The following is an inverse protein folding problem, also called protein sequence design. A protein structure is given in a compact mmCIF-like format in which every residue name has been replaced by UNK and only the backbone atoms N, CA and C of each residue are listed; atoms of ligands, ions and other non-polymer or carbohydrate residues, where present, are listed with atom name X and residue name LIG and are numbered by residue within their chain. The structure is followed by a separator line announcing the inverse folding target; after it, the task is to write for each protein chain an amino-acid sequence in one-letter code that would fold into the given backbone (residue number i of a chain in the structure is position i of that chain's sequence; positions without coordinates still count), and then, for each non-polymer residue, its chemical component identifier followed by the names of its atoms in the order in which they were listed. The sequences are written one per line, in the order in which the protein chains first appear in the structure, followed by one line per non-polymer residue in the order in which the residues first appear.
data_IF_460313291863
#
_entry.id   IF_460313291863
#
_cell.length_a   1.000
_cell.length_b   1.000
_cell.length_c   1.000
_cell.angle_alpha   90.00
_cell.angle_beta   90.00
_cell.angle_gamma   90.00
#
_symmetry.space_group_name_H-M   'P 1'
#
loop_
_entity.id
_entity.type
_entity.pdbx_description
1 polymer ?
#
# COMPACT_ATOMS: atom_id res chain seq x y z
N UNK A 1 -48.01 13.66 -17.11
CA UNK A 1 -46.91 14.17 -16.90
C UNK A 1 -45.81 13.74 -17.18
N UNK A 2 -45.38 14.36 -17.94
CA UNK A 2 -43.88 13.68 -19.20
C UNK A 2 -42.88 14.02 -18.10
N UNK A 3 -42.28 13.14 -17.57
CA UNK A 3 -40.89 12.86 -16.83
C UNK A 3 -40.06 13.14 -18.30
N UNK A 4 -38.99 14.32 -17.56
CA UNK A 4 -37.78 14.69 -18.59
C UNK A 4 -36.82 13.73 -17.91
N UNK A 5 -35.99 12.54 -18.93
CA UNK A 5 -34.98 11.99 -18.40
C UNK A 5 -33.56 12.81 -18.99
N UNK A 6 -33.06 13.31 -18.06
CA UNK A 6 -31.89 14.37 -17.84
C UNK A 6 -30.68 13.19 -18.74
N UNK A 7 -30.19 13.49 -19.58
CA UNK A 7 -29.35 13.07 -20.93
C UNK A 7 -27.78 13.03 -19.77
N UNK A 8 -27.80 12.15 -18.97
CA UNK A 8 -26.41 12.61 -18.82
C UNK A 8 -25.28 11.82 -19.79
N UNK A 9 -24.58 12.69 -20.01
CA UNK A 9 -23.16 12.34 -21.44
C UNK A 9 -22.64 11.25 -20.81
N UNK A 10 -22.75 10.26 -21.09
CA UNK A 10 -21.87 9.00 -21.11
C UNK A 10 -20.53 9.40 -21.43
N UNK A 11 -19.71 9.31 -20.09
CA UNK A 11 -18.61 9.71 -20.29
C UNK A 11 -17.40 8.32 -20.66
N UNK A 12 -16.26 8.79 -21.17
CA UNK A 12 -14.97 7.71 -21.34
C UNK A 12 -14.80 7.16 -20.35
N UNK A 13 -13.87 5.76 -20.60
CA UNK A 13 -13.36 4.95 -19.30
C UNK A 13 -12.39 5.79 -18.44
N UNK A 14 -11.72 7.01 -19.66
CA UNK A 14 -10.37 7.37 -18.66
C UNK A 14 -11.36 9.03 -17.55
N UNK A 15 -12.19 9.10 -18.58
CA UNK A 15 -13.33 10.23 -17.33
C UNK A 15 -13.53 9.75 -16.50
N UNK A 16 -14.55 8.58 -16.54
CA UNK A 16 -14.91 7.63 -15.60
C UNK A 16 -14.05 7.48 -14.41
N UNK A 17 -13.02 6.88 -14.67
CA UNK A 17 -11.32 6.55 -13.80
C UNK A 17 -11.44 7.86 -13.22
N UNK A 18 -11.13 9.20 -13.84
CA UNK A 18 -10.93 10.59 -13.53
C UNK A 18 -11.54 10.84 -12.10
N UNK A 19 -13.15 10.94 -12.81
CA UNK A 19 -13.99 11.30 -11.65
C UNK A 19 -13.94 10.41 -10.38
N UNK A 20 -13.16 9.26 -10.60
CA UNK A 20 -13.03 8.37 -8.94
C UNK A 20 -12.01 8.96 -8.19
N UNK A 21 -11.38 10.19 -8.74
CA UNK A 21 -10.63 10.40 -7.79
C UNK A 21 -9.43 9.53 -7.47
N UNK A 22 -7.94 9.82 -6.80
CA UNK A 22 -6.91 9.30 -6.27
C UNK A 22 -8.04 8.42 -4.46
N UNK A 23 -7.06 7.52 -4.39
CA UNK A 23 -8.07 6.57 -3.00
C UNK A 23 -6.89 7.40 -1.67
N UNK A 24 -7.48 8.05 -1.20
CA UNK A 24 -7.19 8.94 -0.10
C UNK A 24 -6.68 7.69 1.22
N UNK A 25 -7.00 6.96 1.27
CA UNK A 25 -6.94 6.13 2.44
C UNK A 25 -6.09 5.11 2.22
N UNK A 26 -5.36 5.03 1.21
CA UNK A 26 -4.32 3.93 1.19
C UNK A 26 -2.55 3.91 1.40
N UNK A 27 -1.87 3.62 1.58
CA UNK A 27 -0.55 3.60 1.54
C UNK A 27 0.18 4.68 0.94
N UNK A 28 0.50 5.60 0.96
CA UNK A 28 0.94 6.84 -0.09
C UNK A 28 2.68 7.15 0.16
N UNK A 29 2.99 6.61 1.98
CA UNK A 29 4.44 6.53 1.57
C UNK A 29 5.43 5.52 0.91
N UNK A 30 6.58 6.14 0.65
CA UNK A 30 7.49 5.19 -0.35
C UNK A 30 7.60 3.73 0.32
N UNK A 31 7.67 3.08 -0.48
CA UNK A 31 7.95 1.18 -0.11
C UNK A 31 9.34 1.00 0.07
N UNK A 32 10.32 2.24 0.41
CA UNK A 32 12.21 1.82 0.32
C UNK A 32 12.39 0.80 1.69
N UNK A 33 11.57 1.24 2.95
CA UNK A 33 12.20 0.39 3.49
C UNK A 33 11.38 -1.23 3.44
N UNK A 34 10.59 -1.45 2.97
CA UNK A 34 10.30 -2.49 2.22
C UNK A 34 10.96 -3.13 1.17
N UNK A 35 11.02 -2.36 0.24
CA UNK A 35 11.72 -2.88 -0.91
C UNK A 35 13.52 -3.40 -0.70
N UNK A 36 13.95 -3.05 -0.02
CA UNK A 36 15.22 -3.46 0.49
C UNK A 36 15.00 -4.57 1.60
N UNK A 37 13.79 -5.24 2.03
CA UNK A 37 13.47 -5.95 3.31
C UNK A 37 13.95 -7.33 2.35
N UNK A 38 14.86 -8.34 2.95
CA UNK A 38 14.58 -9.83 2.81
C UNK A 38 13.05 -10.18 3.13
N UNK A 39 12.76 -11.23 1.91
CA UNK A 39 11.56 -11.83 1.87
C UNK A 39 11.73 -13.28 2.77
N UNK A 40 10.38 -13.63 3.56
CA UNK A 40 10.22 -14.98 4.57
C UNK A 40 11.36 -14.38 5.45
N UNK A 41 10.88 -15.42 6.65
CA UNK A 41 11.62 -15.46 7.78
C UNK A 41 12.60 -16.56 7.66
N UNK A 42 13.90 -16.01 8.54
CA UNK A 42 15.16 -17.13 8.41
C UNK A 42 15.81 -16.80 9.24
N UNK A 43 17.12 -17.87 10.44
CA UNK A 43 17.54 -17.18 10.96
C UNK A 43 18.22 -16.02 10.97
N UNK A 44 18.82 -15.74 9.95
CA UNK A 44 19.87 -14.73 9.13
C UNK A 44 18.93 -13.68 9.43
N UNK A 45 17.59 -13.27 8.86
CA UNK A 45 16.87 -12.27 8.95
C UNK A 45 16.62 -12.03 10.48
N UNK A 46 16.42 -13.13 11.27
CA UNK A 46 16.06 -12.80 12.71
C UNK A 46 17.35 -12.00 13.78
N UNK A 47 18.57 -12.69 13.13
CA UNK A 47 19.83 -12.44 13.67
C UNK A 47 20.11 -10.84 13.30
N UNK A 48 19.79 -10.15 12.31
CA UNK A 48 20.09 -9.23 11.54
C UNK A 48 19.18 -8.18 12.08
N UNK A 49 17.79 -8.36 12.22
CA UNK A 49 17.00 -7.67 13.25
C UNK A 49 17.35 -7.33 14.37
N UNK A 50 17.69 -8.45 15.16
CA UNK A 50 18.46 -8.42 16.37
C UNK A 50 19.24 -7.32 16.85
N UNK A 51 19.96 -7.66 16.03
CA UNK A 51 21.47 -6.38 15.73
C UNK A 51 21.53 -5.30 15.76
N UNK A 52 20.30 -5.01 14.28
CA UNK A 52 20.08 -3.62 14.53
C UNK A 52 19.24 -2.87 15.64
N UNK A 53 18.04 -3.53 16.17
CA UNK A 53 17.56 -3.20 17.38
C UNK A 53 18.27 -3.19 19.05
N UNK A 54 19.73 -3.64 18.61
CA UNK A 54 20.81 -3.98 19.80
C UNK A 54 19.80 -4.83 21.13
N UNK A 55 19.42 -5.89 20.31
CA UNK A 55 18.87 -6.90 21.75
C UNK A 55 19.84 -7.54 21.94
N UNK A 56 19.87 -7.84 23.51
CA UNK A 56 20.52 -8.68 24.61
C UNK A 56 20.53 -10.34 23.97
N UNK A 57 21.74 -11.12 23.87
CA UNK A 57 21.82 -12.08 23.66
C UNK A 57 20.52 -13.43 23.71
N UNK A 58 20.04 -13.12 25.05
CA UNK A 58 19.33 -14.22 25.46
C UNK A 58 17.73 -14.16 24.88
N UNK A 59 17.81 -12.91 23.98
CA UNK A 59 16.71 -13.29 23.17
C UNK A 59 16.74 -13.92 21.93
N UNK A 60 17.74 -14.25 21.51
CA UNK A 60 18.50 -15.22 20.14
C UNK A 60 18.56 -16.75 20.75
N UNK A 61 18.69 -17.26 21.88
CA UNK A 61 18.10 -18.25 22.49
C UNK A 61 17.18 -19.39 22.06
#
# INVERSE_FOLDING_TARGET
MTTTQETTPVLTQDEQIASLGRYQFGWSDSDAAGAAAARGLSESTVRGISALKNEPAWMLE
#
